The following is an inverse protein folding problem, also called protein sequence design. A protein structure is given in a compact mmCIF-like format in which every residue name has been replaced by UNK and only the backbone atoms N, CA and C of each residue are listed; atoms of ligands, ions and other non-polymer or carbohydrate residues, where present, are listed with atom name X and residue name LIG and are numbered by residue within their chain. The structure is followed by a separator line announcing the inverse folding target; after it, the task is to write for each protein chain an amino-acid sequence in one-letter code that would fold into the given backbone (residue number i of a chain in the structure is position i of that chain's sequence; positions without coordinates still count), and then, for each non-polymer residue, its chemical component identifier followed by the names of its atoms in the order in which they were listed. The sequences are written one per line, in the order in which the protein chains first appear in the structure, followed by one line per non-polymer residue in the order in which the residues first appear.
data_IF_789528735837
#
_entry.id   IF_789528735837
#
_cell.length_a   1.000
_cell.length_b   1.000
_cell.length_c   1.000
_cell.angle_alpha   90.00
_cell.angle_beta   90.00
_cell.angle_gamma   90.00
#
_symmetry.space_group_name_H-M   'P 1'
#
loop_
_entity.id
_entity.type
_entity.pdbx_description
1 polymer ?
#
# COMPACT_ATOMS: atom_id res chain seq x y z
N UNK A 1 11.01 -38.78 9.68
CA UNK A 1 10.22 -37.44 9.92
C UNK A 1 10.49 -36.80 8.79
N UNK A 2 9.02 -36.84 8.26
CA UNK A 2 8.72 -35.52 6.95
C UNK A 2 8.33 -34.22 7.66
N UNK A 3 8.76 -33.09 7.56
CA UNK A 3 8.43 -31.83 8.05
C UNK A 3 7.14 -31.87 7.06
N UNK A 4 5.85 -31.75 7.61
CA UNK A 4 4.96 -30.94 6.80
C UNK A 4 4.84 -29.46 6.85
N UNK A 5 5.13 -28.96 4.93
CA UNK A 5 5.68 -27.36 4.88
C UNK A 5 2.92 -27.24 5.23
N UNK A 6 3.33 -26.36 6.31
CA UNK A 6 2.31 -25.50 6.39
C UNK A 6 1.55 -24.46 4.94
N UNK A 7 1.14 -24.77 4.29
CA UNK A 7 0.70 -23.90 3.32
C UNK A 7 -0.72 -22.99 3.61
N UNK A 8 -0.18 -21.84 4.59
CA UNK A 8 -1.39 -21.03 4.90
C UNK A 8 -1.83 -19.69 3.49
N UNK A 9 -2.44 -20.48 3.06
CA UNK A 9 -3.21 -19.41 1.62
C UNK A 9 -3.93 -18.43 2.52
N UNK A 10 -3.07 -17.59 3.24
CA UNK A 10 -3.70 -16.04 3.23
C UNK A 10 -4.30 -15.50 2.31
N UNK A 11 -5.38 -15.31 2.47
CA UNK A 11 -6.41 -14.48 1.31
C UNK A 11 -6.88 -13.52 1.51
N UNK A 12 -6.12 -12.36 0.88
CA UNK A 12 -6.63 -10.85 0.66
C UNK A 12 -7.55 -10.57 0.09
N UNK A 13 -8.39 -10.48 0.55
CA UNK A 13 -9.47 -10.03 -0.19
C UNK A 13 -9.63 -8.73 -1.23
N UNK A 14 -9.87 -8.34 -2.41
CA UNK A 14 -9.99 -7.56 -3.59
C UNK A 14 -10.68 -6.69 -3.45
N UNK A 15 -11.41 -5.80 -3.44
CA UNK A 15 -12.74 -5.06 -3.65
C UNK A 15 -12.43 -4.03 -4.72
N UNK A 16 -12.93 -4.80 -5.99
CA UNK A 16 -12.85 -4.06 -7.49
C UNK A 16 -13.66 -2.88 -7.39
N UNK A 17 -13.46 -1.59 -7.49
CA UNK A 17 -13.82 -0.30 -7.52
C UNK A 17 -13.99 -0.11 -9.25
N UNK A 18 -15.13 0.14 -10.18
CA UNK A 18 -15.18 0.67 -10.96
C UNK A 18 -14.52 2.20 -11.06
N UNK A 19 -13.24 2.32 -11.76
CA UNK A 19 -12.50 3.92 -11.93
C UNK A 19 -13.12 5.30 -11.97
N UNK A 20 -13.37 5.81 -11.16
CA UNK A 20 -14.01 7.55 -10.74
C UNK A 20 -12.53 7.92 -11.25
N UNK A 21 -12.28 9.07 -12.50
CA UNK A 21 -11.73 9.89 -13.17
C UNK A 21 -11.88 10.90 -12.25
N UNK A 22 -10.40 11.61 -10.95
CA UNK A 22 -10.37 12.30 -10.66
C UNK A 22 -9.40 13.14 -10.96
N UNK A 23 -9.71 14.57 -11.49
CA UNK A 23 -8.91 15.43 -12.02
C UNK A 23 -8.23 16.47 -10.89
N UNK A 24 -7.08 16.30 -10.79
CA UNK A 24 -5.95 16.69 -9.53
C UNK A 24 -5.54 17.92 -10.07
N UNK A 25 -6.12 19.14 -8.78
CA UNK A 25 -5.44 20.33 -9.82
C UNK A 25 -3.75 20.70 -8.67
N UNK A 26 -2.71 20.85 -9.44
CA UNK A 26 -1.65 21.35 -9.03
C UNK A 26 -1.23 22.36 -8.25
N UNK A 27 -0.28 21.66 -7.13
CA UNK A 27 0.59 23.02 -6.27
C UNK A 27 1.71 22.65 -7.07
N UNK A 28 2.67 23.81 -7.87
CA UNK A 28 4.18 23.42 -8.41
C UNK A 28 4.76 22.82 -7.37
N UNK A 29 5.36 21.41 -7.68
CA UNK A 29 6.62 20.01 -7.60
C UNK A 29 6.19 19.41 -8.55
N UNK A 30 7.13 19.49 -9.34
CA UNK A 30 7.73 18.58 -10.68
C UNK A 30 7.68 17.46 -10.03
N UNK A 31 6.24 16.47 -10.54
CA UNK A 31 6.08 15.07 -9.96
C UNK A 31 6.53 14.19 -11.05
N UNK A 32 7.51 13.47 -11.15
CA UNK A 32 7.47 12.99 -12.46
C UNK A 32 6.40 12.14 -13.38
N UNK A 33 6.05 12.25 -14.65
CA UNK A 33 4.93 12.19 -15.43
C UNK A 33 4.30 10.52 -15.47
N UNK A 34 4.58 9.67 -14.87
CA UNK A 34 4.25 8.88 -13.77
C UNK A 34 4.34 8.73 -12.56
N UNK A 35 3.52 8.98 -11.66
CA UNK A 35 3.88 8.69 -10.16
C UNK A 35 2.42 7.97 -9.43
N UNK A 36 3.38 6.95 -8.83
CA UNK A 36 2.99 5.77 -8.03
C UNK A 36 2.76 6.01 -6.41
N UNK A 37 1.44 6.20 -6.23
CA UNK A 37 1.38 7.20 -4.79
C UNK A 37 1.20 6.23 -3.98
N UNK A 38 1.12 5.41 -2.73
CA UNK A 38 0.23 5.19 -1.45
C UNK A 38 0.03 5.89 -0.60
N UNK A 39 -1.44 5.44 -0.14
CA UNK A 39 -1.96 6.13 0.99
C UNK A 39 -2.68 5.23 1.77
N UNK A 40 -3.00 6.02 2.81
CA UNK A 40 -3.64 5.40 4.47
C UNK A 40 -4.97 5.90 3.64
N UNK A 41 -6.04 4.90 3.78
CA UNK A 41 -7.24 5.98 3.26
C UNK A 41 -8.46 5.97 4.48
N UNK A 42 -8.41 5.15 5.80
CA UNK A 42 -8.79 5.00 6.88
C UNK A 42 -8.86 2.93 7.06
N UNK A 43 -10.22 3.06 8.17
CA UNK A 43 -10.10 1.92 8.50
C UNK A 43 -11.43 1.36 7.78
N UNK A 44 -11.49 0.05 7.57
CA UNK A 44 -12.98 -0.97 7.28
C UNK A 44 -12.85 -1.99 8.13
N UNK A 45 -14.33 -2.09 9.29
CA UNK A 45 -14.34 -3.29 9.85
C UNK A 45 -13.04 -3.12 10.72
N UNK A 46 -12.05 -2.35 11.33
CA UNK A 46 -10.97 -2.14 11.77
C UNK A 46 -9.96 -2.70 11.40
N UNK A 47 -9.71 -3.04 9.94
CA UNK A 47 -8.89 -3.38 9.15
C UNK A 47 -8.57 -1.98 8.26
N UNK A 48 -7.18 -1.52 8.35
CA UNK A 48 -6.59 -0.48 7.63
C UNK A 48 -6.45 -0.38 6.27
N UNK A 49 -7.35 0.67 5.42
CA UNK A 49 -6.86 0.38 4.18
C UNK A 49 -6.15 1.51 3.48
N UNK A 50 -5.75 0.72 2.31
CA UNK A 50 -4.63 1.43 1.58
C UNK A 50 -5.31 1.72 0.48
N UNK A 51 -5.13 3.00 -0.02
CA UNK A 51 -5.31 3.65 -1.26
C UNK A 51 -3.80 3.24 -2.34
N UNK A 52 -3.59 2.46 -3.18
CA UNK A 52 -2.14 2.41 -4.50
C UNK A 52 -2.63 3.53 -5.91
N UNK A 53 -2.50 4.87 -5.89
CA UNK A 53 -2.69 5.57 -7.25
C UNK A 53 -1.49 5.07 -7.79
N UNK A 54 -1.53 4.86 -9.55
CA UNK A 54 -1.04 4.59 -10.14
C UNK A 54 -1.14 5.48 -11.47
N UNK A 55 -0.82 6.87 -11.02
CA UNK A 55 -1.11 7.82 -11.95
C UNK A 55 0.30 8.08 -13.21
N UNK A 56 -0.59 7.91 -14.50
CA UNK A 56 0.28 7.83 -15.65
C UNK A 56 -0.52 8.21 -16.66
N UNK A 57 0.44 9.63 -17.17
CA UNK A 57 -0.12 9.92 -19.34
C UNK A 57 -0.51 8.92 -19.83
N UNK A 58 0.43 7.53 -20.16
CA UNK A 58 0.29 6.54 -21.50
C UNK A 58 -0.24 5.25 -20.63
N UNK A 59 -0.60 4.41 -21.46
CA UNK A 59 -0.92 2.96 -20.89
C UNK A 59 0.65 2.51 -20.39
N UNK A 60 0.38 1.85 -19.57
CA UNK A 60 1.44 1.23 -18.84
C UNK A 60 0.84 0.11 -18.00
N UNK A 61 1.74 -0.84 -18.22
CA UNK A 61 1.92 -2.15 -17.30
C UNK A 61 2.55 -2.35 -16.05
N UNK A 62 1.68 -2.40 -14.80
CA UNK A 62 2.35 -2.45 -13.74
C UNK A 62 2.62 -3.93 -12.96
N UNK A 63 3.56 -4.15 -12.28
CA UNK A 63 3.38 -5.15 -11.37
C UNK A 63 3.52 -4.94 -9.97
N UNK A 64 2.63 -4.92 -9.56
CA UNK A 64 2.39 -4.85 -7.53
C UNK A 64 2.84 -5.91 -6.73
N UNK A 65 3.29 -6.03 -5.77
CA UNK A 65 3.89 -6.86 -4.71
C UNK A 65 3.78 -6.45 -3.50
N UNK A 66 2.98 -7.28 -2.59
CA UNK A 66 3.04 -7.00 -1.24
C UNK A 66 3.70 -8.57 -0.64
N UNK A 67 4.37 -7.75 0.36
CA UNK A 67 5.50 -8.95 0.88
C UNK A 67 5.22 -8.71 2.74
N UNK A 68 5.29 -9.55 3.32
CA UNK A 68 5.61 -9.55 5.10
C UNK A 68 7.10 -9.08 5.06
N UNK A 69 7.66 -8.73 6.89
CA UNK A 69 9.03 -8.89 6.96
C UNK A 69 10.10 -9.68 6.38
N UNK A 70 9.80 -11.00 6.12
CA UNK A 70 10.33 -12.46 5.76
C UNK A 70 10.54 -11.83 4.60
N UNK A 71 10.00 -11.24 3.50
CA UNK A 71 10.08 -11.48 2.01
C UNK A 71 9.25 -12.45 1.43
N UNK A 72 8.22 -12.72 2.46
CA UNK A 72 6.83 -13.84 1.63
C UNK A 72 5.74 -12.90 0.89
N UNK A 73 5.59 -13.65 -0.31
CA UNK A 73 4.78 -12.60 -0.69
C UNK A 73 3.38 -13.30 -0.37
N UNK A 74 2.92 -12.00 -0.01
CA UNK A 74 1.34 -12.11 0.63
C UNK A 74 0.01 -11.76 -0.67
N UNK A 75 0.77 -10.68 -1.62
CA UNK A 75 -0.34 -10.84 -2.82
C UNK A 75 0.93 -10.21 -3.84
N UNK A 76 0.26 -10.32 -5.28
CA UNK A 76 0.75 -9.91 -6.43
C UNK A 76 -0.41 -9.62 -7.28
N UNK A 77 -0.05 -8.44 -8.47
CA UNK A 77 -1.18 -8.54 -9.41
C UNK A 77 -0.17 -8.06 -10.24
N UNK A 78 -0.56 -7.99 -11.57
CA UNK A 78 -0.25 -7.58 -13.06
C UNK A 78 -1.41 -6.41 -13.61
N UNK A 79 -1.18 -4.87 -14.12
CA UNK A 79 -2.06 -3.97 -14.12
C UNK A 79 -1.66 -3.65 -15.23
N UNK A 80 -2.90 -3.36 -16.09
CA UNK A 80 -2.17 -2.30 -17.22
C UNK A 80 -3.60 -1.37 -17.95
N UNK A 81 -3.15 -0.01 -18.17
CA UNK A 81 -3.35 0.70 -18.31
C UNK A 81 -3.52 2.27 -18.10
N UNK A 82 -4.27 3.31 -17.59
CA UNK A 82 -3.99 4.19 -17.03
C UNK A 82 -4.93 4.93 -15.92
N UNK A 83 -4.05 5.77 -15.08
CA UNK A 83 -4.56 6.30 -13.93
C UNK A 83 -5.63 4.74 -12.85
N UNK A 84 -4.91 4.00 -12.45
CA UNK A 84 -5.14 2.34 -11.88
C UNK A 84 -5.26 2.89 -10.36
N UNK A 85 -6.53 2.55 -9.96
CA UNK A 85 -6.71 2.74 -8.05
C UNK A 85 -6.63 1.72 -7.91
N UNK A 86 -6.10 1.23 -6.74
CA UNK A 86 -6.03 -0.57 -6.28
C UNK A 86 -6.47 0.33 -4.56
N UNK A 87 -7.38 -0.19 -4.09
CA UNK A 87 -7.29 -0.01 -2.48
C UNK A 87 -7.30 -1.84 -1.69
N UNK A 88 -6.24 -1.73 -0.72
CA UNK A 88 -6.31 -2.84 -0.02
C UNK A 88 -6.62 -2.67 1.20
N UNK A 89 -7.20 -3.61 1.93
CA UNK A 89 -7.71 -3.73 3.60
C UNK A 89 -6.63 -4.69 3.89
N UNK A 90 -5.85 -4.77 5.42
CA UNK A 90 -5.57 -5.40 5.41
C UNK A 90 -5.68 -6.20 6.76
N UNK A 91 -6.01 -7.35 6.26
CA UNK A 91 -6.02 -8.19 7.84
C UNK A 91 -5.01 -8.27 8.60
N UNK A 92 -5.19 -7.38 9.67
CA UNK A 92 -4.59 -7.20 11.31
C UNK A 92 -4.26 -8.27 11.72
N UNK A 93 -5.01 -9.48 12.07
CA UNK A 93 -5.13 -10.75 13.08
C UNK A 93 -4.59 -11.47 12.34
N UNK A 94 -4.07 -12.03 11.00
CA UNK A 94 -3.33 -13.18 10.63
C UNK A 94 -1.59 -12.40 10.36
N UNK A 95 -1.80 -11.10 9.85
CA UNK A 95 -0.21 -10.32 9.97
C UNK A 95 0.08 -9.82 11.15
N UNK A 96 -0.58 -9.31 12.21
CA UNK A 96 -0.21 -9.21 13.42
C UNK A 96 0.69 -7.67 13.70
N UNK A 97 1.74 -7.06 14.32
CA UNK A 97 2.29 -5.91 14.43
C UNK A 97 3.24 -6.36 13.12
N UNK A 98 3.26 -7.44 12.43
CA UNK A 98 4.77 -7.18 11.26
C UNK A 98 4.70 -6.01 10.34
N UNK A 99 5.78 -5.62 9.75
CA UNK A 99 5.79 -4.63 8.43
C UNK A 99 5.37 -5.32 7.50
N UNK A 100 4.75 -4.67 6.06
CA UNK A 100 4.64 -4.89 5.21
C UNK A 100 5.24 -3.93 4.31
N UNK A 101 6.15 -4.86 3.12
CA UNK A 101 6.75 -3.73 1.90
C UNK A 101 5.64 -4.22 0.84
N UNK A 102 5.36 -2.92 0.32
CA UNK A 102 4.57 -3.08 -1.04
C UNK A 102 5.50 -2.28 -2.43
N UNK A 103 5.82 -3.28 -2.78
CA UNK A 103 6.69 -3.20 -4.25
C UNK A 103 6.12 -2.68 -5.50
N UNK A 104 5.99 -1.19 -6.55
CA UNK A 104 5.32 -1.17 -7.09
C UNK A 104 6.42 -0.94 -8.51
N UNK A 105 6.15 -1.94 -9.94
CA UNK A 105 7.31 -1.30 -11.25
C UNK A 105 6.78 -1.12 -12.45
N UNK A 106 6.95 0.05 -12.58
CA UNK A 106 6.39 0.21 -13.92
C UNK A 106 7.24 -0.58 -15.27
N UNK A 107 6.56 -0.83 -15.57
CA UNK A 107 7.01 -1.44 -17.46
C UNK A 107 7.45 -1.02 -18.16
N UNK A 108 7.62 0.44 -18.44
CA UNK A 108 7.73 1.27 -19.80
C UNK A 108 9.04 1.97 -19.55
N UNK A 109 9.35 2.13 -17.89
CA UNK A 109 10.68 2.65 -17.73
C UNK A 109 11.40 2.00 -16.34
N UNK A 110 10.88 0.70 -16.42
CA UNK A 110 11.39 -0.06 -15.18
C UNK A 110 11.57 0.76 -13.43
N UNK A 111 10.77 1.75 -13.86
CA UNK A 111 10.54 2.84 -12.52
C UNK A 111 10.39 1.97 -10.89
N UNK A 112 10.93 1.79 -10.56
CA UNK A 112 10.42 0.76 -9.01
C UNK A 112 10.23 1.68 -8.06
N UNK A 113 9.35 1.98 -7.40
CA UNK A 113 8.87 2.65 -5.93
C UNK A 113 8.84 1.20 -4.66
N UNK A 114 8.67 1.70 -3.77
CA UNK A 114 9.26 0.73 -2.45
C UNK A 114 8.42 1.89 -1.31
N UNK A 115 7.15 1.23 -0.94
CA UNK A 115 6.89 1.64 0.68
C UNK A 115 6.75 0.60 2.13
N UNK A 116 7.01 1.26 2.61
CA UNK A 116 6.86 0.54 4.00
C UNK A 116 6.02 0.72 4.95
N UNK A 117 4.86 -0.17 5.06
CA UNK A 117 3.65 -0.08 6.01
C UNK A 117 3.96 -0.60 7.39
N UNK A 118 4.42 0.23 8.44
CA UNK A 118 4.44 -0.15 9.94
C UNK A 118 3.59 -0.24 10.77
N UNK A 119 2.96 -0.90 11.30
CA UNK A 119 2.14 -0.78 12.36
C UNK A 119 1.98 -0.56 13.99
N UNK A 120 3.44 -0.31 14.00
CA UNK A 120 3.94 0.13 15.18
C UNK A 120 3.20 1.10 16.18
N UNK A 121 2.44 1.49 16.92
CA UNK A 121 1.47 2.45 17.28
C UNK A 121 2.80 3.61 18.38
N UNK A 122 2.79 4.37 17.56
CA UNK A 122 3.62 5.44 18.74
C UNK A 122 2.65 6.56 19.75
N UNK A 123 2.47 6.14 20.80
CA UNK A 123 1.87 7.54 21.68
C UNK A 123 2.90 8.58 22.01
N UNK A 124 2.43 9.84 21.49
CA UNK A 124 2.87 10.77 21.73
C UNK A 124 2.04 11.52 23.05
N UNK A 125 2.70 11.68 23.79
CA UNK A 125 1.77 12.53 25.31
C UNK A 125 2.19 13.70 25.42
N UNK A 126 1.88 14.66 25.31
CA UNK A 126 1.95 16.00 25.08
C UNK A 126 2.02 16.56 26.72
N UNK A 127 2.59 16.79 27.13
CA UNK A 127 2.86 17.50 28.70
C UNK A 127 2.87 18.58 28.64
N UNK A 128 1.98 19.14 29.70
CA UNK A 128 1.88 20.88 29.54
C UNK A 128 2.86 21.32 31.00
N UNK A 129 3.52 21.49 30.88
CA UNK A 129 4.95 22.20 32.07
C UNK A 129 3.88 23.76 32.77
N UNK A 130 3.09 23.47 34.17
CA UNK A 130 3.00 24.70 34.77
C UNK A 130 3.47 26.08 35.91
N UNK A 131 4.51 26.27 35.54
CA UNK A 131 4.64 27.15 36.72
C UNK A 131 3.73 27.30 38.43
N UNK A 132 4.26 27.12 39.46
CA UNK A 132 3.00 27.27 40.51
C UNK A 132 4.22 28.17 41.62
N UNK A 133 2.98 29.40 41.80
CA UNK A 133 3.79 30.31 42.98
C UNK A 133 4.16 30.15 43.90
#
# INVERSE_FOLDING_TARGET
MKQLLRNSLTVLALLFTLGLSFSASANDVKKPTSSIELKFIGNLENKPVFQLSLLNEETDEFYITITDAQGIVLYSDEVKGTNIVRKFAIDTEEIGDGTLRVVVIARSNNHKETYEISRKQTYVVDGYVTRVK
#
